data_IF_448501231320
#
_entry.id   IF_448501231320
#
_cell.length_a   1.000
_cell.length_b   1.000
_cell.length_c   1.000
_cell.angle_alpha   90.00
_cell.angle_beta   90.00
_cell.angle_gamma   90.00
#
_symmetry.space_group_name_H-M   'P 1'
#
loop_
_entity.id
_entity.type
_entity.pdbx_description
1 polymer ?
#
# COMPACT_ATOMS: atom_id res chain seq x y z
N UNK A 1 25.21 -1.39 -21.85
CA UNK A 1 24.80 -0.30 -20.38
C UNK A 1 24.47 -0.65 -19.25
N UNK A 2 24.55 -1.46 -18.34
CA UNK A 2 23.39 -1.88 -17.30
C UNK A 2 23.20 -0.80 -16.38
N UNK A 3 21.90 -0.39 -16.78
CA UNK A 3 21.39 0.61 -15.93
C UNK A 3 21.29 0.09 -14.34
N UNK A 4 21.81 1.26 -13.32
CA UNK A 4 22.04 0.42 -12.16
C UNK A 4 21.02 1.21 -11.56
N UNK A 5 19.95 -0.28 -11.29
CA UNK A 5 18.49 -0.58 -10.61
C UNK A 5 18.42 0.15 -9.18
N UNK A 6 20.01 0.21 -8.31
CA UNK A 6 19.38 0.31 -6.81
C UNK A 6 18.85 1.28 -6.14
N UNK A 7 18.78 2.79 -7.10
CA UNK A 7 17.55 3.79 -6.76
C UNK A 7 16.31 3.33 -6.65
N UNK A 8 16.05 2.35 -7.82
CA UNK A 8 14.34 1.81 -8.16
C UNK A 8 14.32 0.91 -6.66
N UNK A 9 14.75 0.34 -6.80
CA UNK A 9 14.79 -0.78 -5.67
C UNK A 9 14.37 -0.77 -3.93
N UNK A 10 15.30 0.62 -3.40
CA UNK A 10 15.89 1.66 -2.86
C UNK A 10 14.19 2.43 -3.06
N UNK A 11 13.80 3.05 -3.25
CA UNK A 11 12.21 3.72 -3.75
C UNK A 11 11.45 3.03 -3.14
N UNK A 12 11.25 1.48 -3.92
CA UNK A 12 10.42 0.63 -3.60
C UNK A 12 10.16 0.25 -2.40
N UNK A 13 11.74 -0.14 -1.66
CA UNK A 13 11.78 -0.66 -0.48
C UNK A 13 11.20 0.31 0.44
N UNK A 14 10.99 1.66 0.51
CA UNK A 14 11.33 2.57 1.31
C UNK A 14 9.26 2.47 1.53
N UNK A 15 8.85 2.55 -0.11
CA UNK A 15 7.15 2.67 0.22
C UNK A 15 6.57 1.63 -0.02
N UNK A 16 7.70 0.39 0.23
CA UNK A 16 6.49 -1.24 0.79
C UNK A 16 6.56 -1.18 2.80
N UNK A 17 7.78 0.00 2.90
CA UNK A 17 7.98 -0.56 4.17
C UNK A 17 7.10 0.64 4.99
N UNK A 18 6.65 2.09 4.21
CA UNK A 18 5.59 3.09 4.55
C UNK A 18 4.79 1.97 4.61
N UNK A 19 3.90 1.39 3.77
CA UNK A 19 2.73 0.55 3.85
C UNK A 19 3.02 -0.59 5.05
N UNK A 20 3.64 -1.36 5.24
CA UNK A 20 3.93 -1.85 6.24
C UNK A 20 3.23 -1.15 7.90
N UNK A 21 4.24 -0.42 7.41
CA UNK A 21 3.80 0.97 8.80
C UNK A 21 2.63 1.38 8.96
N UNK A 22 2.05 1.74 8.40
CA UNK A 22 0.45 2.15 7.80
C UNK A 22 -0.36 0.72 8.40
N UNK A 23 -0.21 -0.60 7.88
CA UNK A 23 -1.29 -1.37 7.95
C UNK A 23 -0.87 -1.99 9.26
N UNK A 24 0.04 -1.40 10.43
CA UNK A 24 0.86 -2.27 11.34
C UNK A 24 1.02 -3.56 11.53
N UNK A 25 1.57 -4.29 10.31
CA UNK A 25 1.49 -5.89 10.58
C UNK A 25 1.73 -6.42 11.52
N UNK A 26 2.88 -5.85 12.98
CA UNK A 26 2.52 -6.83 14.15
C UNK A 26 1.01 -6.39 14.61
N UNK A 27 0.56 -5.94 14.54
CA UNK A 27 -0.84 -5.42 15.24
C UNK A 27 -1.83 -6.74 14.63
N UNK A 28 -1.85 -6.60 13.24
CA UNK A 28 -2.78 -7.79 12.61
C UNK A 28 -2.12 -8.66 12.72
N UNK A 29 -0.73 -9.25 13.08
CA UNK A 29 -0.61 -10.22 13.40
C UNK A 29 -1.09 -10.90 14.60
N UNK A 30 -1.19 -10.17 15.67
CA UNK A 30 -1.50 -10.11 17.10
C UNK A 30 -3.41 -10.71 16.82
N UNK A 31 -4.12 -9.79 16.02
CA UNK A 31 -5.24 -9.96 15.83
C UNK A 31 -5.99 -10.91 14.79
N UNK A 32 -5.06 -11.42 13.82
CA UNK A 32 -4.99 -12.92 13.52
C UNK A 32 -5.32 -14.10 14.40
N UNK A 33 -3.84 -14.32 15.55
CA UNK A 33 -4.28 -14.96 16.25
C UNK A 33 -5.53 -15.66 17.22
N UNK A 34 -5.80 -13.81 17.75
CA UNK A 34 -7.16 -13.93 18.76
C UNK A 34 -8.28 -14.18 17.84
N UNK A 35 -8.34 -14.27 16.24
CA UNK A 35 -9.60 -14.73 15.30
C UNK A 35 -9.17 -15.95 14.91
N UNK A 36 -8.37 -16.75 14.91
CA UNK A 36 -7.56 -18.26 15.05
C UNK A 36 -8.31 -18.87 16.35
N UNK A 37 -7.90 -18.18 17.02
CA UNK A 37 -8.56 -18.98 18.23
C UNK A 37 -10.06 -18.85 18.81
N UNK A 38 -10.96 -17.66 18.00
CA UNK A 38 -11.90 -17.44 18.46
C UNK A 38 -12.31 -18.67 17.41
N UNK A 39 -12.25 -18.68 15.89
CA UNK A 39 -12.18 -19.43 15.24
C UNK A 39 -12.43 -21.38 15.52
N UNK A 40 -11.40 -21.45 16.18
CA UNK A 40 -11.32 -22.78 16.93
C UNK A 40 -12.41 -22.81 17.70
N UNK A 41 -13.38 -22.09 18.61
CA UNK A 41 -14.31 -22.12 19.22
C UNK A 41 -15.22 -23.41 18.97
N UNK A 42 -15.81 -23.88 19.73
CA UNK A 42 -16.85 -25.36 19.21
C UNK A 42 -18.33 -24.17 19.03
N UNK A 43 -18.45 -23.58 19.89
CA UNK A 43 -19.45 -22.77 20.06
C UNK A 43 -19.96 -21.50 19.07
N UNK A 44 -18.77 -21.06 18.44
CA UNK A 44 -18.81 -20.26 17.82
C UNK A 44 -19.95 -20.13 16.48
N UNK A 45 -20.01 -21.17 16.16
CA UNK A 45 -21.05 -21.87 14.77
C UNK A 45 -22.88 -21.65 15.75
N UNK A 46 -22.72 -21.81 16.85
CA UNK A 46 -23.76 -21.36 17.79
C UNK A 46 -24.54 -19.85 17.49
N UNK A 47 -23.65 -18.69 17.18
CA UNK A 47 -23.58 -17.44 16.55
C UNK A 47 -23.59 -17.30 15.09
N UNK A 48 -24.49 -17.82 14.39
CA UNK A 48 -23.65 -17.32 12.84
C UNK A 48 -23.65 -16.21 12.05
N UNK A 49 -24.03 -15.02 13.10
CA UNK A 49 -23.91 -13.75 12.71
C UNK A 49 -22.30 -13.30 13.37
N UNK A 50 -21.81 -13.65 14.33
CA UNK A 50 -20.67 -13.64 15.02
C UNK A 50 -19.98 -14.73 14.04
N UNK A 51 -20.03 -15.68 13.95
CA UNK A 51 -18.99 -16.59 12.68
C UNK A 51 -19.29 -16.16 11.52
N UNK A 52 -19.96 -15.27 11.18
CA UNK A 52 -19.84 -14.94 9.62
C UNK A 52 -18.71 -13.57 9.94
N UNK A 53 -18.80 -12.58 11.32
CA UNK A 53 -17.67 -11.48 11.10
C UNK A 53 -16.88 -12.07 11.38
N UNK A 54 -16.31 -12.97 12.47
CA UNK A 54 -15.01 -13.68 12.76
C UNK A 54 -14.22 -14.13 11.67
N UNK A 55 -15.23 -15.04 10.90
CA UNK A 55 -14.30 -15.83 9.69
C UNK A 55 -13.92 -14.47 8.49
N UNK A 56 -15.14 -13.49 7.96
CA UNK A 56 -14.65 -12.81 7.09
C UNK A 56 -14.00 -11.51 7.84
N UNK A 57 -13.39 -11.26 9.31
CA UNK A 57 -12.38 -10.55 9.76
C UNK A 57 -10.60 -11.41 9.47
N UNK A 58 -10.89 -12.64 10.12
CA UNK A 58 -9.80 -13.31 9.82
C UNK A 58 -9.49 -13.70 8.24
N UNK A 59 -9.80 -13.85 7.20
CA UNK A 59 -9.63 -13.97 5.76
C UNK A 59 -9.33 -12.45 5.38
N UNK A 60 -9.45 -11.38 5.70
CA UNK A 60 -9.07 -9.65 5.41
C UNK A 60 -7.70 -10.21 5.77
N UNK A 61 -7.44 -9.87 7.55
CA UNK A 61 -6.20 -9.60 8.05
C UNK A 61 -5.58 -10.80 7.69
N UNK A 62 -5.19 -11.73 7.23
CA UNK A 62 -4.63 -12.80 6.54
C UNK A 62 -4.14 -12.47 5.48
N UNK A 63 -5.38 -12.52 4.52
CA UNK A 63 -4.50 -11.73 3.38
C UNK A 63 -3.93 -10.71 3.54
N UNK A 64 -4.07 -9.59 4.13
CA UNK A 64 -3.66 -8.23 3.87
C UNK A 64 -1.90 -8.52 4.08
N UNK A 65 -1.76 -9.56 5.14
CA UNK A 65 -0.19 -10.06 6.25
C UNK A 65 0.35 -10.46 4.56
N UNK A 66 -0.52 -11.86 4.42
CA UNK A 66 0.23 -12.44 2.92
C UNK A 66 0.29 -11.20 1.89
N UNK A 67 -0.56 -10.36 1.57
CA UNK A 67 0.00 -9.99 0.27
C UNK A 67 1.26 -8.63 0.51
N UNK A 68 1.55 -8.36 1.69
CA UNK A 68 2.38 -7.58 2.26
C UNK A 68 3.74 -8.51 2.40
N UNK A 69 3.89 -9.20 2.44
CA UNK A 69 4.90 -10.23 2.93
C UNK A 69 5.30 -11.18 1.17
N UNK A 70 4.46 -11.56 0.71
CA UNK A 70 4.41 -11.81 -0.67
C UNK A 70 5.47 -10.58 -1.56
N UNK A 71 4.90 -9.25 -1.43
CA UNK A 71 5.74 -8.57 -2.18
C UNK A 71 6.90 -8.33 -1.45
N UNK A 72 7.60 -8.37 -0.43
CA UNK A 72 8.51 -8.12 0.63
C UNK A 72 9.67 -8.91 -0.46
N UNK A 73 9.31 -10.59 0.02
CA UNK A 73 9.89 -11.94 -0.72
C UNK A 73 9.98 -11.57 -2.23
N UNK A 74 9.35 -10.59 -3.30
CA UNK A 74 9.64 -10.64 -4.21
C UNK A 74 10.41 -9.30 -3.99
N UNK A 75 10.57 -7.97 -3.94
CA UNK A 75 11.23 -7.36 -3.62
C UNK A 75 13.04 -7.95 -3.18
N UNK A 76 12.84 -8.70 -1.96
CA UNK A 76 14.22 -8.95 -1.80
C UNK A 76 15.06 -10.31 -3.33
N UNK A 77 14.12 -11.22 -3.84
CA UNK A 77 14.42 -11.82 -4.76
C UNK A 77 14.72 -11.02 -6.12
N UNK A 78 13.99 -10.36 -6.23
CA UNK A 78 14.51 -9.48 -7.44
C UNK A 78 15.88 -8.22 -7.08
N UNK A 79 16.16 -8.04 -6.21
CA UNK A 79 17.76 -7.39 -5.57
C UNK A 79 18.57 -8.71 -6.04
N UNK A 80 18.47 -9.49 -5.66
CA UNK A 80 19.49 -10.91 -6.02
C UNK A 80 19.17 -10.93 -7.58
N UNK A 81 18.39 -11.13 -8.30
CA UNK A 81 18.02 -11.04 -9.59
C UNK A 81 19.11 -10.29 -9.96
N UNK A 82 18.60 -8.90 -9.99
CA UNK A 82 19.61 -7.78 -10.76
C UNK A 82 21.06 -8.20 -10.33
N UNK A 83 21.69 -8.61 -9.13
CA UNK A 83 23.18 -8.77 -8.93
C UNK A 83 23.29 -10.09 -9.67
N UNK A 84 22.42 -11.22 -9.92
CA UNK A 84 22.69 -12.26 -10.75
C UNK A 84 23.35 -11.53 -12.18
N UNK A 85 22.26 -10.86 -12.63
CA UNK A 85 22.64 -10.42 -13.93
C UNK A 85 23.91 -9.49 -14.17
N UNK A 86 23.85 -8.51 -13.59
CA UNK A 86 25.16 -8.02 -13.51
C UNK A 86 26.59 -9.00 -13.16
N UNK A 87 26.72 -10.08 -12.34
CA UNK A 87 27.57 -10.97 -12.46
C UNK A 87 27.84 -11.25 -13.13
N UNK A 88 26.83 -12.17 -13.72
CA UNK A 88 26.95 -13.28 -15.05
C UNK A 88 26.96 -12.19 -16.51
N UNK A 89 27.01 -11.03 -16.85
CA UNK A 89 26.57 -9.98 -18.19
C UNK A 89 25.59 -10.32 -18.93
N UNK A 90 24.68 -10.79 -18.36
CA UNK A 90 23.04 -12.03 -18.89
C UNK A 90 21.72 -10.89 -19.09
N UNK A 91 22.27 -10.29 -20.56
CA UNK A 91 20.78 -9.50 -20.80
C UNK A 91 19.65 -9.64 -20.67
N UNK A 92 19.66 -11.42 -20.78
CA UNK A 92 18.01 -12.02 -20.82
C UNK A 92 17.70 -11.87 -19.50
N UNK A 93 18.56 -11.86 -18.66
CA UNK A 93 18.01 -11.93 -16.93
C UNK A 93 18.15 -10.86 -16.28
N UNK A 94 18.91 -10.06 -16.91
CA UNK A 94 18.41 -8.48 -16.75
C UNK A 94 17.20 -7.59 -17.32
N UNK A 95 16.54 -7.89 -18.36
CA UNK A 95 15.69 -7.87 -18.97
C UNK A 95 14.16 -8.33 -18.34
N UNK A 96 14.70 -9.76 -17.89
CA UNK A 96 13.32 -9.97 -16.84
C UNK A 96 12.94 -9.61 -15.75
N UNK A 97 13.92 -8.97 -14.80
CA UNK A 97 14.26 -8.46 -13.72
C UNK A 97 13.39 -6.85 -14.06
N UNK A 98 13.71 -6.10 -15.37
CA UNK A 98 13.27 -5.00 -15.44
C UNK A 98 11.80 -5.82 -15.51
N UNK A 99 11.17 -6.28 -16.03
CA UNK A 99 10.18 -6.43 -15.98
C UNK A 99 9.07 -6.91 -15.09
N UNK A 100 9.96 -7.75 -14.02
CA UNK A 100 9.44 -7.84 -12.86
C UNK A 100 9.16 -6.27 -12.00
N UNK A 101 10.26 -5.33 -12.10
CA UNK A 101 10.35 -4.30 -11.47
C UNK A 101 9.23 -3.34 -11.53
N UNK A 102 9.15 -3.48 -13.06
CA UNK A 102 8.11 -2.37 -13.24
C UNK A 102 6.59 -2.99 -13.14
N UNK A 103 6.34 -4.64 -12.34
CA UNK A 103 5.40 -5.04 -12.56
C UNK A 103 5.01 -4.88 -10.82
N UNK A 104 5.96 -4.83 -10.06
CA UNK A 104 6.27 -4.14 -8.81
C UNK A 104 5.83 -3.26 -7.81
N UNK A 105 6.60 -2.48 -9.26
CA UNK A 105 6.23 -0.44 -9.12
C UNK A 105 4.85 -0.55 -8.74
N UNK A 106 3.87 -1.02 -10.06
CA UNK A 106 2.53 -0.97 -9.94
C UNK A 106 1.86 -1.65 -8.91
N UNK A 107 1.95 -3.01 -8.60
CA UNK A 107 1.26 -3.38 -7.74
C UNK A 107 1.31 -2.66 -6.12
N UNK A 108 2.72 -2.67 -6.10
CA UNK A 108 2.75 -2.02 -4.91
C UNK A 108 2.31 -0.10 -5.04
N UNK A 109 2.69 0.02 -5.91
CA UNK A 109 1.48 1.56 -5.93
C UNK A 109 0.48 1.40 -5.86
N UNK A 110 -0.29 0.63 -6.23
CA UNK A 110 -1.80 0.46 -6.26
C UNK A 110 -1.80 0.31 -4.68
N UNK A 111 -1.36 -0.60 -4.20
CA UNK A 111 -1.22 -1.20 -2.65
C UNK A 111 -1.04 0.71 -1.60
N UNK A 112 -0.11 1.02 -1.96
CA UNK A 112 0.32 2.39 -1.04
C UNK A 112 -0.96 3.17 -0.84
N UNK A 113 -1.44 3.19 -2.36
CA UNK A 113 -2.70 4.37 -2.30
C UNK A 113 -3.96 3.73 -1.72
N UNK A 114 -3.98 2.26 -1.74
CA UNK A 114 -5.06 1.69 -0.82
C UNK A 114 -4.96 1.97 0.54
N UNK A 115 -3.73 1.89 1.08
CA UNK A 115 -3.35 1.88 2.37
C UNK A 115 -3.23 3.26 2.82
N UNK A 116 -3.09 4.04 1.97
CA UNK A 116 -3.16 5.69 2.20
C UNK A 116 -4.99 6.03 2.26
N UNK A 117 -5.92 6.03 1.77
CA UNK A 117 -7.00 5.40 1.63
C UNK A 117 -7.88 4.86 2.55
N UNK A 118 -7.69 4.09 3.52
CA UNK A 118 -8.20 3.38 4.36
C UNK A 118 -8.67 4.06 6.25
N UNK A 119 -9.20 5.37 6.03
CA UNK A 119 -9.34 5.97 6.97
C UNK A 119 -11.06 5.95 7.05
N UNK A 120 -11.72 5.79 8.24
CA UNK A 120 -13.24 6.16 8.27
C UNK A 120 -14.23 6.56 7.24
N UNK A 121 -13.51 7.64 7.40
CA UNK A 121 -14.20 8.90 5.80
C UNK A 121 -13.58 8.50 5.03
N UNK A 122 -12.52 7.55 4.24
CA UNK A 122 -11.90 8.41 2.85
C UNK A 122 -12.82 7.75 1.70
N UNK A 123 -13.81 6.98 2.12
CA UNK A 123 -14.72 6.75 0.95
C UNK A 123 -16.07 7.96 0.98
N UNK A 124 -16.10 8.70 1.62
CA UNK A 124 -17.31 10.04 1.23
C UNK A 124 -16.70 10.66 0.57
N UNK A 125 -17.70 11.48 0.43
CA UNK A 125 -17.28 12.97 -0.59
C UNK A 125 -16.63 14.18 0.20
N UNK A 126 -15.30 14.36 0.28
CA UNK A 126 -14.69 15.56 0.51
C UNK A 126 -15.63 17.12 0.36
N UNK A 127 -16.15 17.78 1.58
CA UNK A 127 -16.39 19.37 1.21
C UNK A 127 -15.31 20.01 1.71
N UNK A 128 -14.84 20.80 0.38
CA UNK A 128 -13.66 21.56 0.63
C UNK A 128 -14.32 22.70 0.57
N UNK A 129 -14.11 23.80 1.74
CA UNK A 129 -14.22 24.99 1.61
C UNK A 129 -12.60 25.67 2.30
N UNK A 130 -12.51 26.71 0.93
CA UNK A 130 -11.02 27.68 0.58
C UNK A 130 -11.28 29.20 1.27
N UNK A 131 -10.98 29.45 2.40
CA UNK A 131 -11.16 31.08 2.62
C UNK A 131 -9.78 31.51 2.96
N UNK A 132 -9.73 33.23 2.21
CA UNK A 132 -8.85 33.54 1.76
C UNK A 132 -8.19 33.88 3.55
N UNK A 133 -6.49 34.13 3.45
CA UNK A 133 -6.38 34.69 5.29
C UNK A 133 -5.62 36.00 4.85
N UNK A 134 -5.47 36.28 6.19
CA UNK A 134 -4.61 37.58 6.22
C UNK A 134 -4.00 38.19 5.16
N UNK A 135 -4.47 39.24 4.51
CA UNK A 135 -3.70 39.85 3.33
C UNK A 135 -4.24 40.44 2.31
N UNK A 136 -5.32 40.44 2.64
CA UNK A 136 -6.72 41.77 1.25
C UNK A 136 -6.67 41.25 0.56
N UNK A 137 -6.54 41.75 -0.65
CA UNK A 137 -6.89 41.56 -2.39
C UNK A 137 -6.28 40.77 -2.71
N UNK A 138 -4.62 40.14 -2.11
CA UNK A 138 -4.03 39.44 -2.96
C UNK A 138 -4.08 37.92 -2.38
N UNK A 139 -4.66 37.91 -0.86
CA UNK A 139 -4.95 36.64 -0.40
C UNK A 139 -6.55 36.30 -0.66
N UNK A 140 -7.15 36.79 -1.49
CA UNK A 140 -8.49 36.52 -2.13
C UNK A 140 -8.31 35.73 -3.67
N UNK A 141 -7.68 37.08 -4.09
CA UNK A 141 -6.95 36.15 -5.26
C UNK A 141 -6.15 35.01 -5.49
N UNK A 142 -5.10 35.02 -4.72
CA UNK A 142 -4.68 33.25 -4.53
C UNK A 142 -5.80 32.50 -3.82
N UNK A 143 -6.41 32.75 -3.06
CA UNK A 143 -7.87 31.93 -2.64
C UNK A 143 -8.31 31.03 -3.81
N UNK A 144 -8.84 32.34 -5.07
CA UNK A 144 -10.24 32.04 -6.36
C UNK A 144 -8.35 31.98 -7.02
N UNK A 145 -7.25 31.56 -7.38
CA UNK A 145 -6.61 30.67 -8.08
C UNK A 145 -6.36 28.91 -7.36
N UNK A 146 -6.82 28.90 -6.33
CA UNK A 146 -6.92 27.26 -5.84
C UNK A 146 -7.98 27.15 -6.31
N UNK A 147 -9.45 28.14 -5.43
CA UNK A 147 -11.02 27.17 -5.83
C UNK A 147 -10.71 26.90 -7.44
N UNK A 148 -10.35 27.59 -8.34
CA UNK A 148 -10.55 27.18 -9.62
C UNK A 148 -9.67 25.73 -10.23
N UNK A 149 -8.27 25.70 -9.10
CA UNK A 149 -7.24 24.68 -9.57
C UNK A 149 -8.52 23.34 -9.10
N UNK A 150 -8.51 22.83 -7.97
CA UNK A 150 -9.91 22.01 -7.68
C UNK A 150 -11.31 21.83 -8.11
N UNK A 151 -12.02 23.04 -8.60
CA UNK A 151 -12.70 23.22 -9.40
C UNK A 151 -12.90 22.32 -10.90
N UNK A 152 -11.42 22.57 -11.14
CA UNK A 152 -10.91 22.04 -12.77
C UNK A 152 -10.69 20.65 -12.48
N UNK A 153 -9.92 20.31 -11.50
CA UNK A 153 -9.71 18.61 -11.19
C UNK A 153 -10.61 17.55 -11.32
N UNK A 154 -11.49 18.18 -10.04
CA UNK A 154 -12.59 17.54 -9.47
C UNK A 154 -13.85 17.10 -11.32
#
# INVERSE_FOLDING_TARGET
MSVDRSADLAALDATLTSIEKVLDVPALRVELSDLEAQAGEPDLWDDTAKAQQVTTRLSTVQGDIERVETYRARLDDLAVLFQMAAEEADEGVAAEADAELATLQREIGSLEVRTLLSGEYDQRHALVQITPGAGGVDSQDWALMLWRMYYRWA
#
